data_IF_427578048387
#
_entry.id   IF_427578048387
#
_cell.length_a   1.000
_cell.length_b   1.000
_cell.length_c   1.000
_cell.angle_alpha   90.00
_cell.angle_beta   90.00
_cell.angle_gamma   90.00
#
_symmetry.space_group_name_H-M   'P 1'
#
loop_
_entity.id
_entity.type
_entity.pdbx_description
1 polymer ?
#
# COMPACT_ATOMS: atom_id res chain seq x y z
N UNK A 1 11.94 29.59 -17.55
CA UNK A 1 11.89 28.93 -16.40
C UNK A 1 11.90 27.29 -17.11
N UNK A 2 13.50 26.90 -16.90
CA UNK A 2 13.50 25.39 -18.02
C UNK A 2 12.90 23.89 -17.02
N UNK A 3 11.81 24.03 -17.56
CA UNK A 3 10.97 22.28 -17.40
C UNK A 3 12.09 21.46 -17.35
N UNK A 4 12.33 20.90 -16.16
CA UNK A 4 12.90 19.83 -15.97
C UNK A 4 13.13 18.65 -17.29
N UNK A 5 14.21 18.22 -17.73
CA UNK A 5 13.72 17.05 -18.98
C UNK A 5 13.70 15.92 -17.82
N UNK A 6 12.29 15.22 -17.86
CA UNK A 6 11.92 14.34 -17.29
C UNK A 6 12.95 12.73 -17.40
N UNK A 7 13.42 12.77 -18.72
CA UNK A 7 14.61 11.80 -18.92
C UNK A 7 15.54 12.12 -17.71
N UNK A 8 15.73 12.84 -17.13
CA UNK A 8 16.78 13.38 -16.55
C UNK A 8 16.22 12.99 -14.90
N UNK A 9 15.05 13.43 -14.87
CA UNK A 9 14.90 12.66 -13.30
C UNK A 9 14.44 11.86 -12.76
N UNK A 10 14.26 10.56 -14.14
CA UNK A 10 13.77 9.47 -14.01
C UNK A 10 15.22 9.09 -13.62
N UNK A 11 16.47 9.25 -14.46
CA UNK A 11 17.43 9.19 -14.01
C UNK A 11 18.14 9.28 -12.03
N UNK A 12 17.93 10.32 -12.01
CA UNK A 12 18.07 10.93 -10.55
C UNK A 12 17.76 10.41 -9.78
N UNK A 13 16.70 9.90 -9.82
CA UNK A 13 15.24 8.95 -8.84
C UNK A 13 15.91 7.72 -8.92
N UNK A 14 16.49 6.89 -10.34
CA UNK A 14 17.04 5.64 -10.32
C UNK A 14 18.13 5.85 -9.57
N UNK A 15 19.08 5.96 -9.56
CA UNK A 15 20.53 6.03 -8.85
C UNK A 15 21.15 6.59 -7.51
N UNK A 16 19.45 7.47 -7.13
CA UNK A 16 19.27 7.67 -5.86
C UNK A 16 18.75 6.32 -5.35
N UNK A 17 17.73 5.84 -5.73
CA UNK A 17 17.52 4.38 -5.30
C UNK A 17 18.66 3.09 -5.23
N UNK A 18 19.32 2.85 -5.92
CA UNK A 18 21.30 2.18 -6.34
C UNK A 18 21.93 2.68 -4.79
N UNK A 19 21.71 4.44 -4.59
CA UNK A 19 22.47 4.46 -3.84
C UNK A 19 22.38 4.17 -2.61
N UNK A 20 21.20 3.83 -2.20
CA UNK A 20 20.25 3.34 -1.10
C UNK A 20 20.57 2.10 -0.88
N UNK A 21 20.89 1.04 -1.87
CA UNK A 21 20.53 -0.65 -2.13
C UNK A 21 22.41 -0.48 -1.71
N UNK A 22 22.84 -0.03 -2.24
CA UNK A 22 24.63 0.01 -1.94
C UNK A 22 24.58 0.06 -0.34
N UNK A 23 23.63 1.00 0.66
CA UNK A 23 23.82 0.77 1.97
C UNK A 23 22.96 -0.49 2.83
N UNK A 24 23.89 -1.29 3.59
CA UNK A 24 23.00 -2.90 4.43
C UNK A 24 21.60 -1.47 4.84
N UNK A 25 20.41 -2.63 4.97
CA UNK A 25 19.31 -2.25 5.62
C UNK A 25 19.54 -2.42 7.13
N UNK A 26 18.46 -1.83 8.27
CA UNK A 26 18.29 -2.51 9.40
C UNK A 26 17.85 -3.69 9.81
N UNK A 27 18.80 -4.40 10.43
CA UNK A 27 18.17 -5.92 10.52
C UNK A 27 18.61 -6.56 9.78
N UNK A 28 19.76 -6.81 9.13
CA UNK A 28 19.69 -7.71 8.13
C UNK A 28 19.97 -9.02 8.09
N UNK A 29 18.78 -9.58 7.16
CA UNK A 29 18.63 -11.24 7.26
C UNK A 29 18.99 -11.99 5.81
N UNK A 30 19.06 -10.92 4.96
CA UNK A 30 18.89 -11.17 3.34
C UNK A 30 20.11 -12.43 3.01
N UNK A 31 20.62 -11.99 3.51
CA UNK A 31 22.20 -12.95 3.78
C UNK A 31 21.72 -14.81 3.75
N UNK A 32 20.25 -15.25 4.97
CA UNK A 32 19.65 -16.50 4.88
C UNK A 32 18.79 -17.35 3.75
N UNK A 33 19.50 -16.07 2.71
CA UNK A 33 18.05 -16.93 1.20
C UNK A 33 19.53 -16.99 0.58
N UNK A 34 20.72 -16.87 0.87
CA UNK A 34 21.82 -17.67 0.33
C UNK A 34 22.35 -16.73 -0.56
N UNK A 35 23.77 -17.12 -1.21
CA UNK A 35 24.57 -16.25 -1.59
C UNK A 35 24.42 -15.68 -3.33
N UNK A 36 23.47 -16.82 -3.94
CA UNK A 36 23.30 -17.35 -5.40
C UNK A 36 22.34 -16.07 -5.96
N UNK A 37 20.72 -15.81 -5.31
CA UNK A 37 19.92 -15.00 -5.12
C UNK A 37 20.43 -13.37 -5.44
N UNK A 38 21.70 -13.09 -4.22
CA UNK A 38 22.09 -11.74 -3.86
C UNK A 38 23.21 -11.67 -4.71
N UNK A 39 23.91 -11.96 -5.60
CA UNK A 39 24.90 -11.55 -6.52
C UNK A 39 24.01 -11.43 -7.67
N UNK A 40 22.87 -12.25 -8.30
CA UNK A 40 22.15 -11.63 -9.31
C UNK A 40 20.85 -10.76 -8.88
N UNK A 41 20.73 -10.57 -8.18
CA UNK A 41 19.43 -9.25 -7.80
C UNK A 41 19.47 -8.03 -8.17
N UNK A 42 20.83 -7.08 -8.82
CA UNK A 42 21.03 -6.14 -9.18
C UNK A 42 21.27 -6.80 -10.85
N UNK A 43 21.47 -7.79 -11.25
CA UNK A 43 21.57 -8.07 -13.10
C UNK A 43 20.08 -9.06 -13.42
N UNK A 44 19.32 -9.25 -12.55
CA UNK A 44 18.56 -10.80 -13.07
C UNK A 44 17.19 -10.11 -12.05
N UNK A 45 16.93 -8.84 -11.50
CA UNK A 45 16.07 -8.70 -10.45
C UNK A 45 14.70 -9.45 -10.47
N UNK A 46 13.95 -9.59 -11.69
CA UNK A 46 13.11 -10.49 -12.16
C UNK A 46 12.68 -12.06 -11.24
N UNK A 47 13.88 -12.63 -11.77
CA UNK A 47 14.16 -13.74 -11.43
C UNK A 47 14.42 -14.12 -9.77
N UNK A 48 14.51 -13.17 -9.22
CA UNK A 48 15.16 -13.22 -7.86
C UNK A 48 13.42 -13.19 -7.41
N UNK A 49 12.85 -11.92 -7.78
CA UNK A 49 11.27 -12.10 -7.31
C UNK A 49 10.28 -13.23 -7.53
N UNK A 50 10.70 -13.60 -8.41
CA UNK A 50 10.32 -15.29 -9.08
C UNK A 50 10.65 -16.16 -8.03
N UNK A 51 11.69 -16.38 -7.57
CA UNK A 51 12.31 -17.36 -6.46
C UNK A 51 11.81 -16.98 -4.96
N UNK A 52 11.80 -15.69 -4.99
CA UNK A 52 11.53 -14.83 -3.53
C UNK A 52 9.93 -15.19 -3.33
N UNK A 53 8.96 -15.07 -4.72
CA UNK A 53 7.55 -15.10 -4.35
C UNK A 53 7.00 -16.57 -4.04
N UNK A 54 7.92 -17.71 -4.89
CA UNK A 54 8.02 -18.93 -4.78
C UNK A 54 8.09 -19.53 -3.57
N UNK A 55 9.36 -18.98 -2.77
CA UNK A 55 9.39 -18.78 -1.22
C UNK A 55 8.59 -18.89 -0.01
N UNK A 56 8.43 -17.30 -0.66
CA UNK A 56 6.94 -16.70 0.49
C UNK A 56 5.49 -18.05 0.44
N UNK A 57 5.18 -18.03 -0.72
CA UNK A 57 4.00 -18.78 -0.78
C UNK A 57 4.00 -20.38 -0.64
N UNK A 58 5.45 -20.94 -0.26
CA UNK A 58 5.66 -21.82 0.54
C UNK A 58 5.11 -22.07 1.68
N UNK A 59 5.02 -21.09 2.54
CA UNK A 59 4.83 -20.95 3.68
C UNK A 59 3.41 -19.78 4.17
N UNK A 60 2.63 -20.58 5.27
CA UNK A 60 1.16 -19.70 5.48
C UNK A 60 2.15 -18.24 6.08
N UNK A 61 1.14 -17.60 5.66
CA UNK A 61 1.34 -15.84 5.86
C UNK A 61 1.66 -15.92 7.56
N UNK A 62 1.21 -16.21 8.09
CA UNK A 62 2.03 -15.92 9.73
C UNK A 62 3.47 -16.66 10.34
N UNK A 63 3.95 -17.53 9.07
CA UNK A 63 4.98 -18.01 8.88
C UNK A 63 5.80 -17.78 8.28
N UNK A 64 6.20 -16.87 7.57
CA UNK A 64 6.60 -16.51 6.20
C UNK A 64 8.29 -16.12 7.22
N UNK A 65 9.45 -16.81 6.45
CA UNK A 65 10.40 -16.05 7.22
C UNK A 65 11.30 -15.07 6.58
N UNK A 66 11.29 -13.88 7.77
CA UNK A 66 11.68 -12.19 7.19
C UNK A 66 12.81 -12.13 5.96
N UNK A 67 14.22 -12.97 5.76
CA UNK A 67 15.03 -13.23 4.74
C UNK A 67 14.21 -13.13 3.42
N UNK A 68 13.29 -14.34 3.30
CA UNK A 68 12.49 -14.25 1.62
C UNK A 68 11.56 -12.93 2.01
N UNK A 69 11.08 -12.39 2.48
CA UNK A 69 10.14 -10.66 2.66
C UNK A 69 11.67 -9.49 2.20
N UNK A 70 12.38 -9.71 2.93
CA UNK A 70 13.75 -9.12 2.28
C UNK A 70 14.63 -9.11 1.26
N UNK A 71 14.63 -10.49 0.53
CA UNK A 71 14.74 -10.79 -0.90
C UNK A 71 13.78 -10.33 -1.91
N UNK A 72 12.57 -10.32 -1.48
CA UNK A 72 11.55 -9.77 -2.47
C UNK A 72 11.62 -8.62 -2.54
N UNK A 73 11.53 -7.44 -1.36
CA UNK A 73 11.56 -6.65 -1.26
C UNK A 73 12.93 -6.08 -1.84
N UNK A 74 14.20 -6.11 -1.80
CA UNK A 74 15.49 -5.96 -2.53
C UNK A 74 15.59 -6.15 -4.05
N UNK A 75 14.91 -7.05 -4.50
CA UNK A 75 14.63 -7.20 -5.87
C UNK A 75 13.58 -6.41 -6.38
N UNK A 76 12.39 -5.84 -5.59
CA UNK A 76 10.92 -5.00 -6.18
C UNK A 76 12.01 -3.94 -6.46
N UNK A 77 12.91 -3.19 -5.32
CA UNK A 77 13.46 -2.16 -5.73
C UNK A 77 14.80 -1.95 -6.87
N UNK A 78 15.32 -2.95 -6.82
CA UNK A 78 16.48 -3.51 -8.07
C UNK A 78 15.56 -3.39 -9.17
N UNK A 79 14.41 -4.10 -9.45
CA UNK A 79 13.11 -3.93 -10.67
C UNK A 79 12.80 -2.77 -10.95
N UNK A 80 12.93 -1.82 -9.98
CA UNK A 80 12.16 -0.57 -10.10
C UNK A 80 13.25 0.41 -10.91
N UNK A 81 14.36 0.33 -10.05
CA UNK A 81 16.01 1.09 -10.83
C UNK A 81 15.86 0.62 -12.63
N UNK A 82 16.31 -0.57 -13.01
CA UNK A 82 16.13 -1.29 -14.08
C UNK A 82 15.06 -0.87 -15.10
N UNK A 83 14.00 -0.50 -14.61
CA UNK A 83 12.27 0.39 -15.33
C UNK A 83 12.79 1.56 -15.46
N UNK A 84 13.56 1.95 -15.01
CA UNK A 84 13.33 3.83 -14.13
C UNK A 84 14.47 4.13 -15.25
N UNK A 85 15.87 3.65 -15.21
CA UNK A 85 16.82 3.98 -16.45
C UNK A 85 16.54 3.36 -17.95
N UNK A 86 15.56 1.91 -18.03
CA UNK A 86 15.44 1.63 -19.01
C UNK A 86 14.24 2.74 -20.18
N UNK A 87 13.58 3.31 -18.81
CA UNK A 87 12.42 4.34 -19.42
C UNK A 87 12.80 5.83 -19.69
N UNK A 88 14.29 6.20 -18.93
CA UNK A 88 14.81 7.37 -18.93
C UNK A 88 15.84 6.97 -20.39
N UNK A 89 16.29 5.97 -20.87
CA UNK A 89 17.13 5.70 -22.07
C UNK A 89 16.86 5.44 -23.08
N UNK A 90 15.62 5.61 -22.88
CA UNK A 90 14.61 5.02 -24.49
C UNK A 90 14.27 6.18 -24.65
N UNK A 91 14.56 6.52 -26.14
CA UNK A 91 13.78 7.68 -26.92
C UNK A 91 12.26 7.04 -27.21
N UNK A 92 11.35 7.87 -26.81
CA UNK A 92 9.81 7.33 -26.65
C UNK A 92 9.61 6.73 -27.91
N UNK A 93 9.07 5.30 -27.86
CA UNK A 93 8.35 4.54 -28.48
C UNK A 93 9.51 3.13 -29.00
N UNK A 94 10.54 2.60 -28.14
CA UNK A 94 11.03 1.52 -28.53
C UNK A 94 9.68 0.32 -28.36
N UNK A 95 9.22 -0.29 -29.75
CA UNK A 95 8.44 -1.00 -29.22
C UNK A 95 8.64 -3.19 -28.98
N UNK A 96 7.67 -2.82 -27.89
CA UNK A 96 7.50 -4.14 -27.21
C UNK A 96 7.33 -5.52 -28.84
N UNK A 97 8.44 -6.40 -28.05
CA UNK A 97 8.23 -7.69 -28.93
C UNK A 97 6.87 -8.04 -28.55
N UNK A 98 6.02 -8.03 -28.59
CA UNK A 98 4.78 -8.25 -28.77
C UNK A 98 4.86 -10.20 -28.71
N UNK A 99 4.69 -10.50 -27.18
CA UNK A 99 4.12 -11.66 -26.28
C UNK A 99 2.91 -11.71 -26.55
N UNK A 100 1.85 -12.27 -27.74
CA UNK A 100 0.53 -12.52 -27.98
C UNK A 100 -0.17 -13.04 -26.67
N UNK A 101 -1.39 -11.92 -26.47
CA UNK A 101 -2.59 -12.02 -26.03
C UNK A 101 -3.49 -11.47 -27.35
N UNK A 102 -4.34 -11.81 -27.64
CA UNK A 102 -5.30 -11.07 -28.98
C UNK A 102 -6.16 -10.01 -27.84
N UNK A 103 -6.60 -9.66 -29.03
CA UNK A 103 -8.08 -8.92 -28.35
C UNK A 103 -8.02 -6.96 -27.93
N UNK A 104 -8.06 -6.48 -29.02
CA UNK A 104 -8.87 -4.97 -29.04
C UNK A 104 -7.67 -3.85 -28.91
N UNK A 105 -7.54 -3.14 -30.60
CA UNK A 105 -7.15 -1.71 -30.66
C UNK A 105 -8.38 -1.05 -30.11
N UNK A 106 -7.57 0.22 -29.30
CA UNK A 106 -8.01 1.52 -29.55
C UNK A 106 -6.83 2.07 -29.36
N UNK A 107 -6.25 3.16 -30.79
CA UNK A 107 -5.40 4.24 -31.18
C UNK A 107 -5.64 5.09 -29.96
N UNK A 108 -4.76 4.99 -28.53
CA UNK A 108 -4.87 5.93 -27.78
C UNK A 108 -3.10 6.27 -27.79
N UNK A 109 -2.46 7.80 -27.74
CA UNK A 109 -1.56 7.98 -27.74
C UNK A 109 -1.05 7.28 -26.86
N UNK A 110 0.54 7.22 -27.20
CA UNK A 110 1.55 6.36 -25.85
C UNK A 110 1.42 6.88 -24.69
N UNK A 111 0.69 6.68 -23.61
CA UNK A 111 0.34 7.05 -22.58
C UNK A 111 1.69 7.82 -21.94
N UNK A 112 2.25 9.29 -21.70
CA UNK A 112 3.65 9.05 -20.82
C UNK A 112 3.02 8.55 -19.29
N UNK A 113 2.23 8.38 -18.75
CA UNK A 113 1.73 7.15 -17.41
C UNK A 113 2.18 6.28 -17.78
N UNK A 114 2.52 5.45 -19.08
CA UNK A 114 2.43 3.95 -19.13
C UNK A 114 3.56 3.09 -18.33
N UNK A 115 4.77 3.98 -18.28
CA UNK A 115 6.21 3.76 -17.61
C UNK A 115 5.68 3.68 -16.10
N UNK A 116 5.06 4.96 -15.20
CA UNK A 116 4.73 4.72 -14.14
C UNK A 116 4.11 3.46 -13.46
N UNK A 117 2.87 3.58 -14.04
CA UNK A 117 1.96 2.54 -14.03
C UNK A 117 2.81 0.78 -13.70
N UNK A 118 3.93 0.58 -14.75
CA UNK A 118 4.41 -0.61 -14.31
C UNK A 118 5.79 0.04 -13.23
N UNK A 119 6.06 1.07 -13.27
CA UNK A 119 7.10 1.05 -11.66
C UNK A 119 6.04 1.19 -10.52
N UNK A 120 5.26 1.61 -10.55
CA UNK A 120 4.36 1.71 -9.35
C UNK A 120 4.14 0.69 -8.53
N UNK A 121 3.41 -0.54 -10.22
CA UNK A 121 2.84 -1.95 -9.91
C UNK A 121 4.12 -2.58 -9.10
N UNK A 122 5.07 -2.81 -9.84
CA UNK A 122 6.41 -3.19 -8.88
C UNK A 122 6.70 -3.04 -7.77
N UNK A 123 6.27 -1.56 -7.31
CA UNK A 123 7.15 -1.14 -5.90
C UNK A 123 5.64 -1.28 -5.10
N UNK A 124 4.64 -1.39 -5.64
CA UNK A 124 3.15 -1.02 -4.38
C UNK A 124 3.29 -3.09 -4.26
N UNK A 125 3.67 -4.01 -5.29
CA UNK A 125 3.65 -5.11 -4.97
C UNK A 125 4.88 -5.77 -3.80
N UNK A 126 5.94 -5.08 -4.27
CA UNK A 126 7.06 -4.76 -3.25
C UNK A 126 6.55 -4.87 -1.92
N UNK A 127 5.93 -3.82 -1.64
CA UNK A 127 5.33 -3.18 -0.36
C UNK A 127 4.27 -4.03 0.32
N UNK A 128 3.04 -4.65 -0.43
CA UNK A 128 2.00 -5.43 -0.22
C UNK A 128 2.45 -6.82 0.16
N UNK A 129 3.48 -7.32 -0.68
CA UNK A 129 3.83 -8.96 -0.30
C UNK A 129 4.72 -8.74 0.61
N UNK A 130 6.31 -8.08 0.47
CA UNK A 130 6.58 -7.66 1.58
C UNK A 130 6.85 -7.22 3.20
N UNK A 131 6.15 -6.38 2.80
CA UNK A 131 5.53 -5.21 4.22
C UNK A 131 6.98 -4.27 4.14
N UNK A 132 7.70 -4.63 3.30
CA UNK A 132 8.93 -4.04 3.41
C UNK A 132 9.61 -3.78 4.80
N UNK A 133 10.01 -5.08 5.41
CA UNK A 133 10.57 -5.11 6.74
C UNK A 133 12.32 -4.04 7.06
N UNK A 134 12.85 -3.95 6.06
CA UNK A 134 13.90 -3.24 6.06
C UNK A 134 14.25 -1.55 5.62
N UNK A 135 13.21 -1.76 4.78
CA UNK A 135 13.17 -0.13 3.59
C UNK A 135 12.11 0.08 3.66
N UNK A 136 11.24 0.28 4.39
CA UNK A 136 9.95 0.53 4.01
C UNK A 136 9.88 1.95 3.92
N UNK A 137 10.80 2.90 4.56
CA UNK A 137 10.99 4.10 4.42
C UNK A 137 11.37 4.18 2.77
N UNK A 138 12.20 3.78 2.39
CA UNK A 138 12.65 4.29 0.81
C UNK A 138 11.61 4.19 -0.12
N UNK A 139 10.52 3.29 0.10
CA UNK A 139 9.55 2.82 -0.65
C UNK A 139 8.41 4.69 -0.52
N UNK A 140 8.49 4.43 1.00
CA UNK A 140 7.94 5.67 1.32
C UNK A 140 8.57 7.15 0.25
N UNK A 141 9.42 7.56 0.27
CA UNK A 141 10.65 8.48 -0.05
C UNK A 141 10.12 8.39 -1.98
N UNK A 142 10.43 6.96 -2.35
CA UNK A 142 9.76 6.86 -3.84
C UNK A 142 8.72 7.61 -3.95
N UNK A 143 7.54 6.96 -3.74
CA UNK A 143 6.25 7.19 -3.83
C UNK A 143 6.39 8.97 -3.74
N UNK A 144 6.98 9.52 -2.92
CA UNK A 144 6.41 10.79 -2.98
C UNK A 144 7.44 11.48 -3.54
N UNK A 145 8.79 10.83 -4.18
CA UNK A 145 8.91 11.68 -5.45
C UNK A 145 8.61 11.66 -7.21
N UNK A 146 7.68 9.95 -7.24
CA UNK A 146 7.25 9.75 -8.17
C UNK A 146 6.00 10.28 -8.05
N UNK A 147 5.21 10.82 -7.37
CA UNK A 147 3.89 11.72 -7.34
C UNK A 147 4.15 13.22 -7.99
N UNK A 148 5.67 13.50 -7.59
CA UNK A 148 6.16 15.33 -7.86
C UNK A 148 6.72 14.93 -9.35
N UNK A 149 6.85 14.03 -9.84
CA UNK A 149 7.05 13.57 -11.24
C UNK A 149 5.64 12.86 -12.31
N UNK A 150 4.46 12.56 -11.56
CA UNK A 150 3.23 12.59 -12.80
C UNK A 150 2.63 13.58 -12.39
N UNK A 151 2.13 14.04 -13.62
CA UNK A 151 0.86 15.21 -14.04
C UNK A 151 -0.07 14.95 -12.36
N UNK A 152 -0.42 16.49 -12.32
CA UNK A 152 -1.12 16.70 -11.20
C UNK A 152 -2.89 15.97 -11.59
N UNK A 153 -3.36 15.41 -11.34
CA UNK A 153 -4.39 14.72 -11.55
C UNK A 153 -5.29 13.71 -12.59
N UNK A 154 -4.74 12.57 -12.84
CA UNK A 154 -5.90 11.59 -13.46
C UNK A 154 -7.33 11.63 -12.98
N UNK A 155 -7.74 12.39 -12.04
CA UNK A 155 -8.99 12.48 -11.78
C UNK A 155 -10.22 13.48 -12.26
N UNK A 156 -9.58 14.82 -12.92
CA UNK A 156 -9.53 15.65 -13.71
C UNK A 156 -11.27 14.95 -14.81
N UNK A 157 -11.49 13.62 -15.30
CA UNK A 157 -12.37 13.36 -16.41
C UNK A 157 -13.24 12.43 -15.03
N UNK A 158 -13.09 12.19 -13.80
CA UNK A 158 -13.98 11.58 -13.10
C UNK A 158 -15.45 12.14 -12.59
N UNK A 159 -16.76 11.93 -12.73
CA UNK A 159 -17.43 12.77 -12.98
C UNK A 159 -17.36 12.92 -11.22
N UNK A 160 -18.04 14.16 -10.78
CA UNK A 160 -17.91 14.40 -9.22
C UNK A 160 -19.14 13.85 -8.55
N UNK A 161 -19.98 13.35 -9.15
CA UNK A 161 -21.28 12.30 -8.68
C UNK A 161 -21.24 11.02 -9.54
N UNK A 162 -20.92 9.63 -9.14
CA UNK A 162 -21.48 8.30 -9.99
C UNK A 162 -23.01 8.13 -9.90
N UNK A 163 -23.60 8.46 -11.44
CA UNK A 163 -24.77 7.97 -11.73
C UNK A 163 -25.34 7.10 -10.56
N UNK A 164 -26.01 6.28 -9.76
CA UNK A 164 -26.46 5.29 -8.90
C UNK A 164 -27.51 5.57 -9.28
N UNK A 165 -27.98 4.62 -10.29
CA UNK A 165 -29.19 4.10 -10.49
C UNK A 165 -29.84 2.94 -9.30
N UNK A 166 -30.28 3.35 -8.30
CA UNK A 166 -30.67 2.16 -7.52
C UNK A 166 -31.35 1.21 -8.35
N UNK A 167 -30.36 0.28 -7.71
CA UNK A 167 -31.15 -1.06 -8.33
C UNK A 167 -32.28 -1.68 -8.27
N UNK A 168 -32.92 -2.61 -9.29
CA UNK A 168 -34.10 -3.08 -9.17
C UNK A 168 -35.02 -3.55 -7.71
N UNK A 169 -35.96 -3.89 -7.16
CA UNK A 169 -35.50 -4.66 -5.66
C UNK A 169 -35.85 -6.14 -6.44
N UNK A 170 -34.85 -6.63 -5.18
CA UNK A 170 -34.69 -8.34 -5.15
C UNK A 170 -35.70 -8.61 -5.03
N UNK A 171 -36.76 -9.18 -5.83
CA UNK A 171 -38.05 -10.53 -5.73
C UNK A 171 -36.75 -11.86 -5.58
N UNK A 172 -36.25 -11.72 -4.15
CA UNK A 172 -35.95 -12.81 -3.66
C UNK A 172 -36.76 -13.75 -2.67
N UNK A 173 -36.83 -15.25 -2.61
CA UNK A 173 -38.13 -15.89 -1.41
C UNK A 173 -37.10 -15.21 0.13
N UNK A 174 -35.65 -15.52 -0.11
CA UNK A 174 -34.84 -15.02 0.91
C UNK A 174 -34.47 -13.97 1.24
N UNK A 175 -35.45 -13.21 1.89
CA UNK A 175 -35.47 -11.95 2.48
C UNK A 175 -33.92 -11.52 3.37
N UNK A 176 -33.44 -10.81 3.42
CA UNK A 176 -31.97 -10.61 4.27
C UNK A 176 -33.15 -9.92 5.48
N UNK A 177 -32.94 -10.64 6.93
CA UNK A 177 -33.11 -9.40 7.69
C UNK A 177 -32.22 -8.75 8.26
N UNK A 178 -33.07 -7.75 8.86
CA UNK A 178 -31.70 -6.32 9.20
C UNK A 178 -32.08 -6.50 11.13
N UNK A 179 -30.93 -5.97 11.77
CA UNK A 179 -31.18 -6.28 13.04
C UNK A 179 -31.67 -4.26 13.46
N UNK A 180 -32.86 -4.81 14.56
CA UNK A 180 -32.96 -3.19 14.73
C UNK A 180 -32.01 -2.35 15.47
N UNK A 181 -31.04 -2.68 15.54
CA UNK A 181 -29.96 -1.80 16.13
C UNK A 181 -28.28 -2.23 16.21
N UNK A 182 -27.62 -1.91 16.41
CA UNK A 182 -26.25 -2.37 16.98
C UNK A 182 -26.24 -2.90 17.30
N UNK A 183 -25.50 -4.81 17.79
CA UNK A 183 -25.40 -5.88 18.17
C UNK A 183 -24.30 -5.80 19.27
N UNK A 184 -24.71 -6.05 20.54
CA UNK A 184 -23.27 -6.39 21.29
C UNK A 184 -22.86 -8.04 20.52
N UNK A 185 -21.65 -8.18 20.78
CA UNK A 185 -21.06 -9.25 20.65
C UNK A 185 -21.92 -10.36 20.97
N UNK A 186 -22.18 -10.44 22.74
CA UNK A 186 -23.11 -11.77 23.04
C UNK A 186 -24.45 -11.87 21.82
N UNK A 187 -25.26 -10.96 21.53
CA UNK A 187 -26.16 -11.12 20.81
C UNK A 187 -25.70 -11.12 19.92
N UNK A 188 -24.74 -10.76 18.97
CA UNK A 188 -24.06 -11.90 17.55
C UNK A 188 -23.92 -13.37 18.02
N UNK A 189 -23.15 -12.86 18.71
CA UNK A 189 -22.64 -14.93 19.16
C UNK A 189 -23.97 -15.63 19.29
N UNK A 190 -25.00 -15.38 20.43
CA UNK A 190 -26.01 -16.25 20.18
C UNK A 190 -26.92 -16.55 19.02
N UNK A 191 -27.27 -15.26 18.17
CA UNK A 191 -27.50 -15.34 16.86
C UNK A 191 -26.71 -16.29 15.71
N UNK A 192 -25.83 -16.02 15.83
CA UNK A 192 -24.34 -17.24 14.96
C UNK A 192 -24.81 -18.74 15.63
N UNK A 193 -25.10 -18.97 17.06
CA UNK A 193 -25.80 -20.44 17.36
C UNK A 193 -26.98 -20.57 17.13
N UNK A 194 -27.60 -20.12 16.92
CA UNK A 194 -29.03 -20.20 16.58
C UNK A 194 -29.49 -20.40 14.90
N UNK A 195 -28.64 -20.60 14.17
CA UNK A 195 -28.71 -21.13 12.88
C UNK A 195 -28.34 -20.13 11.82
N UNK A 196 -26.99 -19.76 11.56
CA UNK A 196 -26.57 -18.23 10.62
C UNK A 196 -27.48 -18.40 9.59
N UNK A 197 -28.01 -16.91 9.65
CA UNK A 197 -28.54 -16.76 8.04
C UNK A 197 -27.82 -15.36 7.96
N UNK A 198 -28.32 -14.53 6.77
CA UNK A 198 -27.95 -13.36 6.55
C UNK A 198 -28.16 -12.02 7.31
N UNK A 199 -27.61 -11.68 7.99
CA UNK A 199 -29.09 -10.09 8.96
C UNK A 199 -27.89 -9.04 8.58
N UNK A 200 -28.65 -7.81 8.59
CA UNK A 200 -27.69 -6.75 7.84
C UNK A 200 -27.90 -5.97 9.47
N UNK A 201 -26.90 -5.49 10.03
CA UNK A 201 -26.46 -4.88 10.97
C UNK A 201 -26.29 -3.82 10.94
N UNK A 202 -27.31 -2.91 10.90
CA UNK A 202 -27.37 -1.38 10.91
C UNK A 202 -26.16 -1.14 11.59
N UNK A 203 -25.61 0.51 11.06
CA UNK A 203 -24.99 1.42 11.94
C UNK A 203 -23.50 1.72 12.56
N UNK A 204 -23.31 0.17 12.56
CA UNK A 204 -21.78 -0.48 13.06
C UNK A 204 -20.11 0.44 13.03
N UNK A 205 -21.05 1.04 11.50
CA UNK A 205 -19.69 2.02 10.44
C UNK A 205 -19.92 3.52 11.01
N UNK A 206 -20.60 3.90 12.11
CA UNK A 206 -20.80 5.47 12.03
C UNK A 206 -19.81 5.99 12.56
N UNK A 207 -18.93 5.14 12.98
CA UNK A 207 -17.72 5.49 14.23
C UNK A 207 -16.29 5.47 13.37
N UNK A 208 -16.68 5.23 11.74
CA UNK A 208 -16.01 5.83 10.97
C UNK A 208 -16.14 7.15 10.44
N UNK A 209 -14.82 7.59 10.29
CA UNK A 209 -15.28 9.05 9.80
C UNK A 209 -15.71 9.20 8.64
N UNK A 210 -16.24 8.70 8.38
CA UNK A 210 -16.82 8.45 7.00
C UNK A 210 -18.67 8.28 6.85
N UNK A 211 -19.29 9.23 7.80
CA UNK A 211 -20.43 9.22 7.21
C UNK A 211 -20.21 11.07 6.97
N UNK A 212 -20.23 11.32 5.59
CA UNK A 212 -20.43 12.42 4.98
C UNK A 212 -21.68 13.18 4.70
N UNK A 213 -22.53 13.64 5.99
CA UNK A 213 -23.65 14.77 5.71
C UNK A 213 -23.58 15.07 3.54
N UNK A 214 -24.73 14.50 3.22
CA UNK A 214 -24.83 15.06 2.16
C UNK A 214 -25.10 16.82 1.63
N UNK A 215 -25.79 17.40 2.89
CA UNK A 215 -25.79 18.85 2.74
C UNK A 215 -25.45 19.63 3.50
N UNK A 216 -23.90 19.46 3.12
CA UNK A 216 -23.04 20.55 3.88
C UNK A 216 -22.05 21.24 2.52
N UNK A 217 -22.72 22.78 1.62
CA UNK A 217 -21.98 23.36 0.97
C UNK A 217 -21.39 24.12 1.74
N UNK A 218 -20.07 23.93 1.99
CA UNK A 218 -18.79 24.54 1.83
C UNK A 218 -18.05 24.45 3.30
N UNK A 219 -16.42 23.51 2.88
CA UNK A 219 -15.63 24.32 3.28
C UNK A 219 -14.53 23.75 2.56
N UNK A 220 -13.90 24.51 1.58
CA UNK A 220 -12.84 25.02 1.38
C UNK A 220 -11.66 25.32 2.75
N UNK A 221 -10.97 24.21 3.25
CA UNK A 221 -9.14 24.61 3.58
C UNK A 221 -8.57 23.86 3.12
N UNK A 222 -7.96 24.77 2.11
CA UNK A 222 -6.28 24.07 1.61
C UNK A 222 -5.65 24.69 2.35
N UNK A 223 -4.43 23.79 2.15
CA UNK A 223 -3.28 23.93 3.24
C UNK A 223 -2.97 25.89 3.42
N UNK A 224 -2.72 25.44 4.52
CA UNK A 224 -1.49 26.55 4.99
C UNK A 224 -0.43 25.82 6.21
N UNK A 225 0.48 26.32 6.39
CA UNK A 225 1.81 26.20 7.56
C UNK A 225 1.69 26.91 8.62
N UNK A 226 1.52 26.81 10.12
CA UNK A 226 1.50 27.35 10.97
C UNK A 226 2.00 27.20 12.32
N UNK A 227 2.98 27.19 12.95
CA UNK A 227 3.54 26.98 14.53
C UNK A 227 2.49 27.54 15.00
N UNK A 228 2.15 26.94 16.53
CA UNK A 228 2.46 27.89 17.92
C UNK A 228 1.67 26.72 18.80
N UNK A 229 2.46 26.64 19.80
CA UNK A 229 2.55 25.95 21.21
C UNK A 229 1.02 25.76 22.08
N UNK A 230 1.12 24.65 23.01
CA UNK A 230 0.93 24.89 24.38
C UNK A 230 0.69 25.81 25.34
N UNK A 231 -0.68 25.52 26.50
CA UNK A 231 -0.59 24.16 27.34
C UNK A 231 -1.49 23.96 28.50
N UNK A 232 -1.69 22.88 29.02
CA UNK A 232 -2.34 22.30 30.34
C UNK A 232 -3.36 21.22 30.19
N UNK A 233 -3.24 20.09 30.42
CA UNK A 233 -3.29 19.53 32.15
C UNK A 233 -4.04 19.33 32.78
N UNK A 234 -3.97 18.13 33.20
CA UNK A 234 -4.50 17.56 34.84
C UNK A 234 -6.22 16.98 34.61
N UNK A 235 -6.91 15.99 34.76
CA UNK A 235 -6.38 15.10 35.63
C UNK A 235 -7.41 14.00 35.73
N UNK A 236 -7.12 13.12 37.10
CA UNK A 236 -7.90 11.80 37.10
C UNK A 236 -7.61 10.69 36.20
N UNK A 237 -7.29 9.18 36.73
CA UNK A 237 -7.42 8.77 38.46
C UNK A 237 -6.21 8.05 38.46
N UNK A 238 -5.39 7.99 39.70
CA UNK A 238 -4.23 7.04 39.99
C UNK A 238 -4.91 6.80 41.85
N UNK A 239 -4.99 5.51 42.15
CA UNK A 239 -5.54 5.34 43.58
C UNK A 239 -5.76 3.77 43.10
N UNK A 240 -5.78 2.53 43.80
CA UNK A 240 -4.55 2.31 45.06
C UNK A 240 -4.42 0.39 44.23
N UNK A 241 -3.62 -0.03 45.03
CA UNK A 241 -2.89 -0.38 46.30
C UNK A 241 -1.27 -0.87 46.24
N UNK A 242 -0.46 -0.02 46.73
CA UNK A 242 0.86 -0.50 47.64
C UNK A 242 0.16 -0.83 49.13
N UNK A 243 0.79 -2.22 49.48
CA UNK A 243 1.29 -2.30 50.70
C UNK A 243 2.27 -3.59 50.65
N UNK A 244 3.81 -3.53 50.62
CA UNK A 244 4.37 -3.53 51.65
C UNK A 244 4.54 -5.37 51.95
N UNK A 245 5.51 -6.28 52.52
CA UNK A 245 6.91 -5.90 52.59
C UNK A 245 7.27 -7.23 53.38
N UNK A 246 8.74 -7.00 53.28
CA UNK A 246 9.71 -8.12 54.30
C UNK A 246 9.58 -9.75 54.03
N UNK A 247 10.83 -9.91 53.07
CA UNK A 247 11.69 -11.36 53.41
C UNK A 247 11.98 -11.09 54.99
N UNK A 248 12.41 -12.18 55.92
CA UNK A 248 13.23 -13.17 55.23
C UNK A 248 12.78 -14.40 56.02
N UNK A 249 14.60 -15.02 56.21
CA UNK A 249 14.88 -16.62 56.49
C UNK A 249 14.46 -17.98 55.87
N UNK A 250 15.17 -18.53 55.37
CA UNK A 250 16.19 -18.96 56.32
C UNK A 250 17.44 -19.31 54.96
#
# INVERSE_FOLDING_TARGET
MHDPDPSRQLLHLADDIAHHLDCAASEETIQLCGWAPLHIVAIRPQDVLELADAQINAYPYQHVPTHWRRLFEEASLHRAVALLRRHAGSPRGSKRRKLDHAGRSSAEAPDDAEWATEVVAVLERGLLVSGAPGRKDLFQAIFHELRNLLPDDPHDHLPATFPITPPPPLDSPHLISRAPSVLSLQAFQTWLNDGPRPLIIPDVTTHQNETRDPDNPNRREGGSRGLSTSPHTSQAQQIALMHDDHLPHH
#
